data_IF_723613196673
#
_entry.id   IF_723613196673
#
_cell.length_a   1.000
_cell.length_b   1.000
_cell.length_c   1.000
_cell.angle_alpha   90.00
_cell.angle_beta   90.00
_cell.angle_gamma   90.00
#
_symmetry.space_group_name_H-M   'P 1'
#
loop_
_entity.id
_entity.type
_entity.pdbx_description
1 polymer ?
#
# COMPACT_ATOMS: atom_id res chain seq x y z
N UNK A 1 -15.68 19.16 20.08
CA UNK A 1 -15.34 18.13 20.95
C UNK A 1 -16.61 17.47 20.40
N UNK A 2 -17.03 16.11 20.38
CA UNK A 2 -18.06 14.96 20.75
C UNK A 2 -18.65 15.05 22.08
N UNK A 3 -19.98 14.99 21.92
CA UNK A 3 -20.64 14.51 23.21
C UNK A 3 -20.30 13.20 23.40
N UNK A 4 -21.20 12.37 24.57
CA UNK A 4 -21.55 11.25 24.82
C UNK A 4 -21.74 9.97 23.92
N UNK A 5 -23.02 10.75 22.71
CA UNK A 5 -23.43 9.90 21.63
C UNK A 5 -22.76 10.57 20.39
N UNK A 6 -21.47 11.52 20.55
CA UNK A 6 -21.51 11.83 19.37
C UNK A 6 -20.84 10.78 18.17
N UNK A 7 -20.99 10.98 17.39
CA UNK A 7 -20.08 10.58 16.29
C UNK A 7 -19.06 11.28 14.80
N UNK A 8 -17.65 10.69 15.46
CA UNK A 8 -16.38 11.08 14.86
C UNK A 8 -16.20 10.37 13.15
N UNK A 9 -15.44 10.90 12.60
CA UNK A 9 -14.76 10.25 11.09
C UNK A 9 -13.16 10.60 11.38
N UNK A 10 -12.73 9.81 10.82
CA UNK A 10 -10.83 10.03 10.82
C UNK A 10 -10.96 9.57 8.95
N UNK A 11 -10.60 10.67 8.40
CA UNK A 11 -10.39 10.33 7.12
C UNK A 11 -9.22 10.02 6.70
N UNK A 12 -8.97 8.45 6.60
CA UNK A 12 -7.89 7.84 5.72
C UNK A 12 -7.63 7.80 4.37
N UNK A 13 -6.24 7.95 3.88
CA UNK A 13 -6.13 7.41 2.42
C UNK A 13 -6.03 6.43 2.23
N UNK A 14 -6.61 5.92 0.55
CA UNK A 14 -6.11 4.49 0.67
C UNK A 14 -7.26 3.76 1.24
N UNK A 15 -6.59 2.93 1.57
CA UNK A 15 -7.09 1.49 2.92
C UNK A 15 -6.48 1.50 3.76
N UNK A 16 -7.68 1.82 5.46
CA UNK A 16 -6.96 1.54 6.99
C UNK A 16 -5.42 0.06 6.79
N UNK A 17 -6.03 -0.60 6.08
CA UNK A 17 -5.55 -2.21 6.48
C UNK A 17 -4.34 -2.38 6.27
N UNK A 18 -3.81 -1.08 5.49
CA UNK A 18 -2.61 -1.71 4.50
C UNK A 18 -1.67 -0.15 4.94
N UNK A 19 -0.54 -0.44 4.94
CA UNK A 19 0.69 0.76 5.58
C UNK A 19 0.20 1.80 6.55
N UNK A 20 -0.87 1.85 6.88
CA UNK A 20 -1.50 3.13 7.99
C UNK A 20 -1.66 2.68 9.34
N UNK A 21 -1.20 3.48 10.71
CA UNK A 21 -1.18 3.63 11.94
C UNK A 21 -2.72 4.15 12.46
N UNK A 22 -3.51 4.57 11.71
CA UNK A 22 -5.06 4.97 12.25
C UNK A 22 -5.51 3.88 13.13
N UNK A 23 -5.73 2.52 12.64
CA UNK A 23 -6.74 1.61 14.03
C UNK A 23 -5.70 1.66 14.65
N UNK A 24 -4.26 0.79 14.63
CA UNK A 24 -3.71 1.15 15.90
C UNK A 24 -3.45 2.17 16.97
N UNK A 25 -3.58 3.16 16.42
CA UNK A 25 -3.78 4.62 17.74
C UNK A 25 -5.09 4.70 17.87
N UNK A 26 -6.05 4.27 16.93
CA UNK A 26 -7.59 3.86 17.87
C UNK A 26 -7.41 3.10 19.21
N UNK A 27 -6.69 1.69 18.76
CA UNK A 27 -7.02 0.73 19.56
C UNK A 27 -5.80 1.00 20.77
N UNK A 28 -5.22 2.06 20.82
CA UNK A 28 -4.05 2.63 21.95
C UNK A 28 -5.09 3.69 22.59
N UNK A 29 -5.52 4.21 22.03
CA UNK A 29 -6.83 5.44 22.93
C UNK A 29 -7.82 4.70 23.75
N UNK A 30 -8.24 3.36 22.89
CA UNK A 30 -9.64 2.91 23.54
C UNK A 30 -8.34 2.22 25.27
N UNK A 31 -7.45 1.84 24.82
CA UNK A 31 -6.65 1.06 25.26
C UNK A 31 -6.54 1.69 27.16
N UNK A 32 -6.54 3.28 26.62
CA UNK A 32 -6.31 4.08 27.57
C UNK A 32 -7.56 4.60 28.43
N UNK A 33 -8.73 4.09 28.04
CA UNK A 33 -9.61 4.51 29.26
C UNK A 33 -10.80 4.98 28.46
N UNK A 34 -10.45 5.53 26.95
CA UNK A 34 -11.41 6.24 26.44
C UNK A 34 -12.95 4.80 25.57
N UNK A 35 -14.07 4.93 26.04
CA UNK A 35 -14.74 4.13 25.42
C UNK A 35 -15.38 4.76 24.33
N UNK A 36 -15.26 3.46 22.91
CA UNK A 36 -15.90 3.67 21.35
C UNK A 36 -16.10 2.69 20.93
N UNK A 37 -17.12 2.89 19.95
CA UNK A 37 -17.18 1.83 19.17
C UNK A 37 -15.76 1.82 17.53
N UNK A 38 -15.57 1.24 16.36
CA UNK A 38 -14.76 1.85 15.30
C UNK A 38 -15.88 1.06 14.20
N UNK A 39 -16.18 1.45 13.08
CA UNK A 39 -16.35 1.29 12.14
C UNK A 39 -15.69 1.20 10.90
N UNK A 40 -14.94 0.47 10.18
CA UNK A 40 -14.18 0.54 9.46
C UNK A 40 -14.75 0.49 7.27
N UNK A 41 -14.81 1.47 7.20
CA UNK A 41 -14.80 1.28 5.77
C UNK A 41 -14.04 1.43 5.24
N UNK A 42 -13.84 0.59 4.03
CA UNK A 42 -12.86 0.03 2.91
C UNK A 42 -12.95 1.06 1.83
N UNK A 43 -11.65 1.23 1.61
CA UNK A 43 -11.12 2.34 0.20
C UNK A 43 -10.37 1.70 -0.93
N UNK A 44 -9.92 2.18 -2.01
CA UNK A 44 -8.89 2.13 -3.15
C UNK A 44 -7.82 2.05 -2.61
N UNK A 45 -6.72 1.43 -2.64
CA UNK A 45 -5.35 1.00 -1.91
C UNK A 45 -4.54 1.92 -3.17
N UNK A 46 -3.27 2.01 -3.28
CA UNK A 46 -2.22 2.54 -4.25
C UNK A 46 -2.12 1.44 -5.30
N UNK A 47 -1.70 0.56 -4.16
CA UNK A 47 -1.44 -1.39 -5.81
C UNK A 47 -3.26 -1.53 -6.47
N UNK A 48 -4.35 -1.43 -5.51
CA UNK A 48 -4.81 -1.58 -6.72
C UNK A 48 -5.12 -0.36 -7.76
N UNK A 49 -5.09 0.66 -7.04
CA UNK A 49 -4.90 1.84 -8.73
C UNK A 49 -4.06 1.48 -9.15
N UNK A 50 -2.65 1.17 -8.98
CA UNK A 50 -1.99 0.76 -9.57
C UNK A 50 -1.64 -0.44 -11.16
N UNK A 51 -2.56 -1.32 -10.44
CA UNK A 51 -2.60 -2.21 -10.96
C UNK A 51 -3.75 -1.81 -12.36
N UNK A 52 -4.92 -1.34 -11.96
CA UNK A 52 -6.01 -0.93 -12.63
C UNK A 52 -5.41 -0.13 -13.66
N UNK A 53 -4.13 1.35 -13.31
CA UNK A 53 -3.84 2.18 -14.12
C UNK A 53 -3.12 0.92 -15.16
N UNK A 54 -2.25 0.72 -14.71
CA UNK A 54 -1.29 -0.52 -15.49
C UNK A 54 -1.94 -1.35 -16.35
N UNK A 55 -3.46 -1.67 -16.22
CA UNK A 55 -4.55 -2.80 -16.89
C UNK A 55 -3.75 -3.98 -16.74
N UNK A 56 -3.12 -4.09 -15.27
CA UNK A 56 -2.49 -5.77 -15.03
C UNK A 56 -3.24 -6.01 -14.08
N UNK A 57 -2.54 -7.49 -13.64
CA UNK A 57 -2.76 -7.83 -12.33
C UNK A 57 -2.11 -7.91 -11.05
N UNK A 58 -2.16 -7.66 -9.49
CA UNK A 58 -0.61 -8.05 -9.24
C UNK A 58 -0.46 -9.49 -8.74
N UNK A 59 -0.78 -10.23 -9.41
CA UNK A 59 -0.62 -11.29 -9.51
C UNK A 59 -0.88 -12.31 -10.45
N UNK A 60 0.35 -13.32 -11.11
CA UNK A 60 -0.05 -14.16 -11.94
C UNK A 60 -1.06 -15.05 -11.35
N UNK A 61 -1.96 -16.00 -12.50
CA UNK A 61 -2.77 -17.02 -12.30
C UNK A 61 -2.28 -18.20 -11.01
N UNK A 62 -3.08 -18.19 -10.02
CA UNK A 62 -1.75 -19.01 -9.31
C UNK A 62 -0.39 -19.08 -8.27
N UNK A 63 0.05 -17.85 -8.91
CA UNK A 63 1.15 -17.26 -7.69
C UNK A 63 0.42 -16.40 -6.50
N UNK A 64 1.75 -16.24 -5.97
CA UNK A 64 1.71 -15.81 -4.72
C UNK A 64 2.74 -14.09 -5.17
N UNK A 65 1.73 -13.29 -4.24
CA UNK A 65 2.42 -11.36 -4.69
C UNK A 65 2.73 -11.27 -3.17
N UNK A 66 3.57 -10.39 -3.02
CA UNK A 66 3.99 -9.70 -1.87
C UNK A 66 3.85 -8.41 -2.11
N UNK A 67 3.72 -7.77 -0.82
CA UNK A 67 3.21 -6.69 -0.78
C UNK A 67 4.44 -6.27 0.12
N UNK A 68 5.41 -5.16 -0.21
CA UNK A 68 6.51 -4.78 0.89
C UNK A 68 6.73 -3.40 1.12
N UNK A 69 8.12 -3.00 2.05
CA UNK A 69 8.61 -1.67 1.47
C UNK A 69 9.71 -1.73 0.72
N UNK A 70 10.49 -0.44 0.44
CA UNK A 70 11.97 -0.57 -0.08
C UNK A 70 13.05 -0.62 1.24
N UNK A 71 12.39 -0.35 2.42
CA UNK A 71 13.83 -0.53 3.16
C UNK A 71 14.07 -2.48 3.06
N UNK A 72 13.20 -3.23 3.03
CA UNK A 72 13.13 -4.54 2.79
C UNK A 72 13.27 -5.08 1.47
N UNK A 73 12.83 -4.75 0.41
CA UNK A 73 13.79 -4.58 -1.18
C UNK A 73 14.99 -4.43 -1.12
N UNK A 74 15.26 -4.11 -0.35
CA UNK A 74 17.01 -3.40 -0.39
C UNK A 74 17.50 -4.96 0.67
N UNK A 75 16.97 -5.53 1.65
CA UNK A 75 17.91 -6.86 1.85
C UNK A 75 17.96 -7.60 1.40
N UNK A 76 16.98 -7.57 -0.03
CA UNK A 76 16.96 -8.71 -1.57
C UNK A 76 15.37 -9.16 -1.64
N UNK A 77 15.60 -9.48 -3.21
CA UNK A 77 13.99 -9.79 -3.58
C UNK A 77 13.67 -11.13 -3.00
N UNK A 78 12.08 -10.90 -2.50
CA UNK A 78 11.59 -12.22 -2.36
C UNK A 78 11.97 -13.62 -2.57
N UNK A 79 12.22 -14.72 -2.17
CA UNK A 79 12.31 -15.72 -2.58
C UNK A 79 11.08 -16.54 -3.02
N UNK A 80 9.88 -16.44 -2.32
CA UNK A 80 8.16 -17.21 -2.16
C UNK A 80 7.50 -16.49 -3.34
N UNK A 81 8.26 -15.25 -3.75
CA UNK A 81 7.26 -14.21 -4.75
C UNK A 81 7.77 -13.80 -5.89
N UNK A 82 7.56 -14.45 -7.10
CA UNK A 82 7.61 -13.91 -8.49
C UNK A 82 6.75 -12.28 -9.01
N UNK A 83 5.91 -12.29 -7.79
CA UNK A 83 5.24 -10.47 -8.20
C UNK A 83 5.53 -9.92 -7.01
N UNK A 84 5.75 -9.08 -6.74
CA UNK A 84 6.13 -7.73 -6.00
C UNK A 84 5.77 -6.64 -5.65
N UNK A 85 4.73 -5.54 -5.27
CA UNK A 85 4.66 -4.68 -4.85
C UNK A 85 5.02 -3.73 -3.78
N UNK A 86 5.96 -2.66 -4.04
CA UNK A 86 6.88 -1.89 -3.39
C UNK A 86 6.04 -0.65 -2.88
N UNK A 87 5.83 -0.46 -1.78
CA UNK A 87 5.47 0.80 -0.88
C UNK A 87 6.37 1.22 0.21
N UNK A 88 5.84 2.69 0.24
CA UNK A 88 7.23 3.68 1.20
C UNK A 88 8.68 3.44 0.65
N UNK A 89 8.52 3.90 -0.46
CA UNK A 89 9.70 3.56 -0.68
C UNK A 89 10.58 4.95 -1.65
N UNK A 90 11.08 5.93 -0.83
CA UNK A 90 11.30 7.30 -1.29
C UNK A 90 13.25 6.91 -1.79
N UNK A 91 14.01 6.01 -2.34
CA UNK A 91 14.91 5.42 -2.81
C UNK A 91 14.91 4.87 -3.69
N UNK A 92 14.25 4.06 -4.68
CA UNK A 92 14.03 3.28 -6.29
C UNK A 92 15.01 2.66 -5.92
N UNK A 93 14.21 1.65 -5.11
CA UNK A 93 15.58 0.48 -4.62
C UNK A 93 14.98 -0.77 -5.37
N UNK A 94 14.13 -0.70 -6.57
CA UNK A 94 13.65 -1.48 -6.93
C UNK A 94 14.99 -1.52 -8.70
N UNK A 95 15.93 0.18 -8.83
CA UNK A 95 17.05 0.50 -9.26
C UNK A 95 18.40 -0.84 -9.19
N UNK A 96 18.44 -1.33 -8.17
CA UNK A 96 19.32 -2.01 -7.64
C UNK A 96 18.96 -3.45 -8.65
N UNK A 97 18.13 -4.12 -9.06
CA UNK A 97 17.92 -4.89 -9.59
C UNK A 97 17.44 -4.85 -10.90
N UNK A 98 17.81 -3.59 -11.64
CA UNK A 98 17.84 -3.34 -13.24
C UNK A 98 18.66 -4.05 -14.31
N UNK A 99 19.56 -5.10 -13.44
CA UNK A 99 20.61 -5.96 -14.33
C UNK A 99 19.94 -7.20 -15.19
N UNK A 100 18.39 -7.25 -14.25
CA UNK A 100 17.38 -8.77 -14.00
C UNK A 100 16.92 -8.18 -15.53
N UNK A 101 16.95 -9.48 -16.30
CA UNK A 101 16.28 -9.73 -18.06
C UNK A 101 14.66 -9.94 -17.59
N UNK A 102 14.63 -10.74 -16.22
CA UNK A 102 13.48 -11.30 -16.32
C UNK A 102 12.19 -10.81 -15.37
N UNK A 103 12.64 -9.43 -14.96
CA UNK A 103 11.71 -8.72 -14.41
C UNK A 103 10.53 -7.45 -15.35
N UNK A 104 9.54 -7.45 -15.03
CA UNK A 104 8.85 -6.06 -15.38
C UNK A 104 9.10 -5.03 -14.45
N UNK A 105 9.24 -3.98 -14.49
CA UNK A 105 8.58 -3.13 -13.54
C UNK A 105 7.28 -2.39 -13.98
N UNK A 106 6.26 -1.99 -13.08
CA UNK A 106 5.33 -1.56 -13.34
C UNK A 106 5.34 -0.27 -11.92
N UNK A 107 5.64 1.11 -12.52
CA UNK A 107 5.87 2.04 -11.85
C UNK A 107 4.55 3.48 -11.79
N UNK A 108 4.33 4.13 -10.58
CA UNK A 108 3.66 5.33 -10.66
C UNK A 108 3.83 6.14 -9.33
N UNK A 109 3.70 7.01 -10.00
CA UNK A 109 3.26 8.53 -9.08
C UNK A 109 2.12 9.22 -8.97
N UNK A 110 1.73 9.89 -7.79
CA UNK A 110 0.32 10.83 -7.90
C UNK A 110 -0.85 9.72 -8.61
N UNK A 111 -1.35 8.61 -7.98
CA UNK A 111 -2.01 7.76 -9.07
C UNK A 111 -3.20 8.29 -8.40
N UNK A 112 -4.18 8.30 -9.41
CA UNK A 112 -5.41 8.74 -9.34
C UNK A 112 -5.71 10.46 -9.02
N UNK A 113 -4.79 10.94 -9.19
CA UNK A 113 -4.90 12.65 -9.44
C UNK A 113 -4.40 13.02 -10.73
N UNK A 114 -4.63 14.14 -11.00
CA UNK A 114 -4.16 14.99 -12.39
C UNK A 114 -2.91 14.99 -13.08
N UNK A 115 -2.30 15.19 -11.60
CA UNK A 115 -0.24 14.84 -11.50
C UNK A 115 -0.13 13.54 -12.16
N UNK A 116 -1.14 12.40 -12.27
CA UNK A 116 -0.41 10.91 -12.18
C UNK A 116 0.58 10.83 -13.40
N UNK A 117 1.58 9.74 -13.00
CA UNK A 117 2.78 9.25 -13.77
C UNK A 117 2.64 8.00 -13.64
N UNK A 118 3.04 7.58 -14.83
CA UNK A 118 2.85 6.05 -15.40
C UNK A 118 4.03 5.39 -16.24
N UNK A 119 4.74 4.87 -15.58
CA UNK A 119 6.11 4.42 -16.75
C UNK A 119 6.10 2.68 -15.89
N UNK A 120 6.11 2.21 -17.66
CA UNK A 120 6.42 0.30 -17.20
C UNK A 120 7.12 -0.13 -18.23
N UNK A 121 8.02 -1.34 -17.90
CA UNK A 121 8.84 -1.85 -19.04
C UNK A 121 9.67 -2.73 -18.12
N UNK A 122 10.98 -3.88 -18.74
CA UNK A 122 11.89 -4.15 -18.69
C UNK A 122 13.10 -3.17 -17.26
#
# INVERSE_FOLDING_TARGET
>A
ELGEDGVGALLVWGDPALYDSTLGMLAEVRAGGIDFATTVVPGVTAPATLAARHRTVLNRIGGAVQITTGRRLAEGFPEEADDVVVMLDAHTRFAAYAAREDLDIYWGAYLGTPDELLVSGP
#
